data_IF_930003630539
#
_entry.id   IF_930003630539
#
_cell.length_a   1.000
_cell.length_b   1.000
_cell.length_c   1.000
_cell.angle_alpha   90.00
_cell.angle_beta   90.00
_cell.angle_gamma   90.00
#
_symmetry.space_group_name_H-M   'P 1'
#
loop_
_entity.id
_entity.type
_entity.pdbx_description
1 polymer ?
#
# COMPACT_ATOMS: atom_id res chain seq x y z
N UNK A 1 -41.44 45.86 -12.24
CA UNK A 1 -40.06 46.56 -11.39
C UNK A 1 -39.64 45.08 -10.74
N UNK A 2 -38.69 44.23 -11.47
CA UNK A 2 -37.60 43.27 -10.97
C UNK A 2 -36.57 43.52 -9.68
N UNK A 3 -36.99 43.15 -8.31
CA UNK A 3 -35.85 43.64 -7.11
C UNK A 3 -34.49 42.75 -7.83
N UNK A 4 -33.66 43.77 -7.91
CA UNK A 4 -32.11 43.35 -8.40
C UNK A 4 -31.51 43.16 -6.70
N UNK A 5 -31.26 41.71 -6.72
CA UNK A 5 -30.72 40.53 -5.49
C UNK A 5 -29.00 41.52 -5.82
N UNK A 6 -28.42 41.83 -4.77
CA UNK A 6 -27.05 42.53 -4.25
C UNK A 6 -26.46 40.76 -4.56
N UNK A 7 -24.83 41.68 -5.34
CA UNK A 7 -24.16 40.89 -5.51
C UNK A 7 -23.43 40.00 -4.42
N UNK A 8 -23.04 38.41 -3.85
CA UNK A 8 -22.36 37.86 -3.59
C UNK A 8 -21.21 38.38 -3.54
N UNK A 9 -20.17 38.74 -2.67
CA UNK A 9 -18.60 38.60 -2.44
C UNK A 9 -18.27 37.18 -2.34
N UNK A 10 -17.63 37.06 -3.46
CA UNK A 10 -16.36 36.04 -3.33
C UNK A 10 -15.73 35.35 -2.36
N UNK A 11 -15.99 33.95 -1.78
CA UNK A 11 -15.17 33.57 -0.84
C UNK A 11 -13.47 33.89 -1.18
N UNK A 12 -12.71 34.58 -0.29
CA UNK A 12 -11.27 34.25 -0.89
C UNK A 12 -10.47 33.15 -1.21
N UNK A 13 -9.75 33.39 -1.96
CA UNK A 13 -8.50 32.07 -2.22
C UNK A 13 -7.87 31.62 -1.20
N UNK A 14 -8.55 30.23 -1.06
CA UNK A 14 -7.53 29.75 0.89
C UNK A 14 -6.30 29.84 0.07
N UNK A 15 -5.05 30.57 0.22
CA UNK A 15 -3.87 30.01 -0.06
C UNK A 15 -3.49 28.60 0.87
N UNK A 16 -2.76 28.11 0.33
CA UNK A 16 -2.19 27.09 0.04
C UNK A 16 -1.68 27.29 1.21
N UNK A 17 -1.92 26.59 2.38
CA UNK A 17 -1.26 26.17 3.27
C UNK A 17 -0.53 24.60 3.23
N UNK A 18 0.38 25.21 2.66
CA UNK A 18 1.73 24.51 2.73
C UNK A 18 1.53 23.70 4.02
N UNK A 19 1.67 22.45 4.05
CA UNK A 19 1.61 21.81 5.10
C UNK A 19 3.12 21.16 5.17
N UNK A 20 3.91 22.12 6.24
CA UNK A 20 4.91 21.82 6.79
C UNK A 20 4.77 20.44 7.24
N UNK A 21 5.81 19.61 6.25
CA UNK A 21 6.54 18.12 6.53
C UNK A 21 6.97 18.65 7.73
N UNK A 22 6.59 18.48 9.18
CA UNK A 22 7.68 18.29 10.05
C UNK A 22 9.21 17.35 9.45
N UNK A 23 9.92 18.51 9.58
CA UNK A 23 11.70 17.44 9.64
C UNK A 23 11.41 16.05 10.08
N UNK A 24 11.42 15.17 9.13
CA UNK A 24 11.82 13.74 9.25
C UNK A 24 13.20 14.11 10.16
N UNK A 25 13.11 13.99 11.56
CA UNK A 25 14.05 13.99 12.45
C UNK A 25 15.21 12.74 12.00
N UNK A 26 16.43 13.05 11.13
CA UNK A 26 16.95 11.89 10.87
C UNK A 26 17.25 10.86 12.60
N UNK A 27 16.57 9.92 13.14
CA UNK A 27 16.19 8.64 13.66
C UNK A 27 18.03 8.24 13.80
N UNK A 28 18.44 8.90 14.94
CA UNK A 28 19.78 8.23 15.07
C UNK A 28 20.45 6.78 14.92
N UNK A 29 20.75 6.62 13.31
CA UNK A 29 21.00 5.24 13.02
C UNK A 29 21.77 4.13 14.00
N UNK A 30 20.37 3.95 15.06
CA UNK A 30 20.64 3.18 15.67
C UNK A 30 21.54 1.63 15.64
N UNK A 31 22.96 1.71 15.26
CA UNK A 31 24.05 1.22 14.56
C UNK A 31 23.27 -0.37 14.93
N UNK A 32 22.48 -1.05 13.67
CA UNK A 32 22.38 -2.41 13.29
C UNK A 32 24.14 -2.65 13.34
N UNK A 33 25.08 -3.07 14.56
CA UNK A 33 25.97 -3.66 14.50
C UNK A 33 26.21 -5.16 13.72
N UNK A 34 26.72 -5.09 13.08
CA UNK A 34 26.40 -7.07 12.76
C UNK A 34 26.92 -7.74 13.37
N UNK A 35 25.83 -8.48 14.21
CA UNK A 35 26.17 -9.41 14.94
C UNK A 35 26.59 -10.10 14.34
N UNK A 36 27.75 -10.68 14.19
CA UNK A 36 28.90 -11.91 13.58
C UNK A 36 27.60 -13.10 14.19
N UNK A 37 27.35 -14.20 13.03
CA UNK A 37 27.01 -15.12 13.70
C UNK A 37 27.31 -16.24 14.71
N UNK A 38 27.74 -16.05 15.66
CA UNK A 38 28.31 -16.34 16.92
C UNK A 38 27.21 -16.62 18.14
N UNK A 39 26.67 -18.32 17.78
CA UNK A 39 25.85 -18.49 19.07
C UNK A 39 23.87 -18.05 19.10
N UNK A 40 23.58 -18.33 18.32
CA UNK A 40 22.05 -18.63 18.62
C UNK A 40 21.83 -19.62 19.31
N UNK A 41 21.92 -18.51 20.72
CA UNK A 41 21.35 -18.99 21.89
C UNK A 41 19.99 -19.75 22.06
N UNK A 42 19.69 -21.03 22.36
CA UNK A 42 18.06 -21.57 22.62
C UNK A 42 17.81 -20.91 23.73
N UNK A 43 16.44 -20.77 23.75
CA UNK A 43 15.24 -20.86 24.94
C UNK A 43 15.71 -21.68 25.62
N UNK A 44 16.03 -21.21 27.13
CA UNK A 44 16.15 -22.28 27.96
C UNK A 44 14.94 -23.04 28.60
N UNK A 45 13.48 -23.01 28.15
CA UNK A 45 12.49 -23.44 28.60
C UNK A 45 12.08 -24.17 27.90
N UNK A 46 12.24 -23.74 26.34
CA UNK A 46 11.44 -24.97 25.25
C UNK A 46 12.46 -25.48 24.26
N UNK A 47 13.31 -24.97 24.25
CA UNK A 47 14.60 -25.31 23.52
C UNK A 47 14.58 -25.43 21.92
N UNK A 48 13.49 -24.56 21.49
CA UNK A 48 12.81 -24.78 20.05
C UNK A 48 13.21 -23.25 19.35
N UNK A 49 12.91 -22.20 20.13
CA UNK A 49 12.91 -20.71 19.75
C UNK A 49 14.22 -20.09 20.13
N UNK A 50 14.84 -18.80 19.58
CA UNK A 50 15.97 -18.03 19.94
C UNK A 50 15.27 -17.63 21.01
N UNK A 51 16.59 -17.61 22.16
CA UNK A 51 16.45 -17.01 23.38
C UNK A 51 16.90 -15.57 23.34
N UNK A 52 16.54 -14.55 24.10
CA UNK A 52 17.42 -13.32 23.55
C UNK A 52 18.37 -13.20 25.06
N UNK A 53 19.84 -13.08 24.51
CA UNK A 53 20.93 -12.54 25.59
C UNK A 53 20.31 -11.84 26.81
N UNK A 54 19.17 -10.90 26.95
CA UNK A 54 19.26 -9.82 27.36
C UNK A 54 18.34 -10.06 28.46
N UNK A 55 17.76 -11.05 27.97
CA UNK A 55 16.60 -11.98 28.80
C UNK A 55 17.32 -12.21 30.28
N UNK A 56 16.42 -11.68 31.25
CA UNK A 56 17.34 -12.76 32.76
C UNK A 56 17.35 -14.12 32.50
N UNK A 57 16.31 -14.87 32.03
CA UNK A 57 15.66 -16.63 32.24
C UNK A 57 16.68 -16.75 30.99
N UNK A 58 17.00 -16.20 29.71
CA UNK A 58 17.13 -16.45 28.46
C UNK A 58 15.90 -17.18 27.75
N UNK A 59 14.95 -16.80 27.99
CA UNK A 59 14.36 -17.47 27.32
C UNK A 59 13.43 -16.78 25.93
N UNK A 60 12.52 -17.42 25.37
CA UNK A 60 11.90 -16.60 24.20
C UNK A 60 10.56 -15.69 24.63
N UNK A 61 10.23 -15.03 23.24
CA UNK A 61 9.01 -13.96 23.70
C UNK A 61 8.04 -14.50 23.99
N UNK A 62 7.95 -16.21 23.87
CA UNK A 62 6.68 -17.06 24.23
C UNK A 62 7.33 -17.56 25.73
N UNK A 63 8.12 -17.94 26.14
CA UNK A 63 8.21 -18.44 27.21
C UNK A 63 8.81 -18.22 28.60
N UNK A 64 9.24 -16.28 28.52
CA UNK A 64 9.06 -15.29 29.21
C UNK A 64 8.12 -15.38 30.55
N UNK A 65 8.62 -15.31 31.64
CA UNK A 65 7.47 -15.42 32.76
C UNK A 65 7.07 -14.11 32.96
N UNK A 66 8.03 -13.22 33.07
CA UNK A 66 8.27 -11.47 33.68
C UNK A 66 7.42 -11.24 32.16
N UNK A 67 6.20 -9.63 32.27
CA UNK A 67 5.63 -9.40 31.65
C UNK A 67 5.89 -8.18 31.25
N UNK A 68 7.34 -7.50 32.35
CA UNK A 68 7.88 -6.32 31.80
C UNK A 68 9.21 -6.70 31.68
N UNK A 69 9.60 -7.74 31.29
CA UNK A 69 10.92 -8.01 30.33
C UNK A 69 11.45 -6.96 29.42
N UNK A 70 12.51 -6.15 29.61
CA UNK A 70 12.59 -5.27 28.76
C UNK A 70 13.00 -5.71 27.31
N UNK A 71 13.83 -6.53 27.55
CA UNK A 71 14.20 -7.58 26.26
C UNK A 71 13.70 -8.23 25.73
N UNK A 72 12.25 -8.57 25.94
CA UNK A 72 11.06 -8.56 25.09
C UNK A 72 9.59 -7.65 25.25
N UNK A 73 9.66 -5.82 25.58
CA UNK A 73 9.11 -5.15 25.61
C UNK A 73 8.29 -4.77 24.44
N UNK A 74 9.21 -4.76 23.10
CA UNK A 74 9.59 -4.44 21.92
C UNK A 74 8.79 -5.91 21.21
N UNK A 75 8.99 -6.62 21.10
CA UNK A 75 8.60 -8.12 20.36
C UNK A 75 6.82 -8.26 21.16
N UNK A 76 6.76 -8.05 22.24
CA UNK A 76 5.19 -7.80 22.76
C UNK A 76 4.57 -7.13 22.29
N UNK A 77 4.95 -6.02 22.63
CA UNK A 77 4.14 -4.26 21.90
C UNK A 77 4.11 -5.05 20.75
N UNK A 78 4.74 -5.93 19.68
CA UNK A 78 4.45 -5.51 17.96
C UNK A 78 3.86 -7.20 18.22
N UNK A 79 3.72 -8.10 18.62
CA UNK A 79 2.55 -9.05 19.36
C UNK A 79 1.32 -8.79 19.30
N UNK A 80 1.03 -7.75 20.46
CA UNK A 80 -0.06 -7.16 20.92
C UNK A 80 -0.80 -6.05 20.11
N UNK A 81 -0.22 -5.75 19.19
CA UNK A 81 -0.81 -4.89 18.03
C UNK A 81 -1.27 -5.66 17.36
N UNK A 82 -0.46 -6.96 16.36
CA UNK A 82 -0.51 -7.75 15.13
C UNK A 82 -2.03 -8.44 16.11
N UNK A 83 -2.46 -8.86 17.03
CA UNK A 83 -3.36 -9.51 17.67
C UNK A 83 -4.66 -8.16 17.51
N UNK A 84 -4.43 -7.05 17.79
CA UNK A 84 -5.40 -6.38 17.83
C UNK A 84 -5.89 -5.66 16.28
N UNK A 85 -4.93 -6.05 15.45
CA UNK A 85 -4.96 -5.53 13.91
C UNK A 85 -6.03 -6.95 13.44
N UNK A 86 -5.77 -8.16 13.76
CA UNK A 86 -6.61 -9.65 13.65
C UNK A 86 -7.49 -9.70 13.87
N UNK A 87 -8.23 -9.48 15.44
CA UNK A 87 -9.22 -9.30 16.06
C UNK A 87 -9.79 -7.99 15.81
N UNK A 88 -9.21 -6.87 14.79
CA UNK A 88 -10.20 -5.92 14.51
C UNK A 88 -10.43 -4.67 15.76
N UNK A 89 -10.05 -5.03 16.96
CA UNK A 89 -10.06 -4.11 17.98
C UNK A 89 -8.92 -3.10 18.04
N UNK A 90 -7.86 -2.88 17.24
CA UNK A 90 -7.35 -1.77 16.92
C UNK A 90 -8.43 -0.57 16.55
N UNK A 91 -7.52 0.65 16.87
CA UNK A 91 -8.45 2.01 16.55
C UNK A 91 -8.73 2.16 15.04
N UNK A 92 -7.68 1.76 14.25
CA UNK A 92 -8.19 2.00 12.84
C UNK A 92 -9.03 0.77 12.26
N UNK A 93 -9.16 -0.47 12.67
CA UNK A 93 -10.11 -1.20 12.57
C UNK A 93 -11.64 -0.58 12.77
N UNK A 94 -11.35 -0.21 14.37
CA UNK A 94 -12.72 0.28 15.07
C UNK A 94 -13.23 1.16 13.64
N UNK A 95 -12.50 3.01 13.29
CA UNK A 95 -12.79 3.43 12.30
C UNK A 95 -13.36 3.17 11.22
N UNK A 96 -12.20 2.42 10.75
CA UNK A 96 -13.11 1.71 9.48
C UNK A 96 -14.11 0.56 9.59
N UNK A 97 -14.50 0.58 10.28
CA UNK A 97 -15.85 -0.36 10.39
C UNK A 97 -16.90 1.03 10.99
N UNK A 98 -17.17 1.57 11.30
CA UNK A 98 -17.74 2.95 11.84
C UNK A 98 -18.01 3.16 10.17
N UNK A 99 -16.63 3.68 9.81
CA UNK A 99 -17.22 4.35 7.79
C UNK A 99 -17.70 3.20 7.24
N UNK A 100 -17.49 1.83 7.39
CA UNK A 100 -18.10 0.96 6.48
C UNK A 100 -19.61 0.80 6.88
N UNK A 101 -20.13 1.29 7.96
CA UNK A 101 -21.62 1.18 8.70
C UNK A 101 -22.21 2.33 8.42
N UNK A 102 -21.56 3.95 8.04
CA UNK A 102 -21.58 4.72 7.38
C UNK A 102 -21.80 4.92 5.92
N UNK A 103 -22.03 3.75 4.95
CA UNK A 103 -21.65 3.29 3.68
C UNK A 103 -23.45 3.16 3.14
N UNK A 104 -23.44 3.64 2.30
CA UNK A 104 -25.06 4.00 1.88
C UNK A 104 -25.21 2.12 0.96
N UNK A 105 -25.91 0.73 1.78
CA UNK A 105 -26.20 0.01 0.63
C UNK A 105 -26.24 -0.41 -0.67
N UNK A 106 -25.61 -1.37 -0.92
CA UNK A 106 -26.02 -1.72 -2.56
C UNK A 106 -27.06 -1.21 -2.54
N UNK A 107 -28.12 -0.65 -3.56
CA UNK A 107 -29.27 -0.74 -3.78
C UNK A 107 -30.21 0.12 -3.33
N UNK A 108 -29.87 0.80 -2.25
CA UNK A 108 -31.03 1.89 -1.84
C UNK A 108 -31.36 3.06 -2.62
N UNK A 109 -30.28 3.30 -3.63
CA UNK A 109 -30.55 4.29 -4.59
C UNK A 109 -30.76 3.24 -6.06
N UNK A 110 -31.65 3.41 -6.66
CA UNK A 110 -32.09 2.65 -8.34
C UNK A 110 -31.61 3.30 -9.28
N UNK A 111 -31.24 4.76 -9.10
CA UNK A 111 -30.55 5.44 -10.10
C UNK A 111 -29.31 5.14 -11.15
N UNK A 112 -29.84 4.59 -12.23
CA UNK A 112 -28.70 4.35 -13.15
C UNK A 112 -27.13 5.15 -13.15
N UNK A 113 -27.52 6.27 -12.76
CA UNK A 113 -26.32 6.81 -13.10
C UNK A 113 -25.31 7.13 -11.22
N UNK A 114 -25.93 6.32 -10.76
CA UNK A 114 -24.85 5.84 -9.71
C UNK A 114 -24.27 4.25 -9.60
N UNK A 115 -23.01 4.40 -9.76
CA UNK A 115 -22.12 2.79 -9.47
C UNK A 115 -21.38 2.84 -8.52
N UNK A 116 -21.76 1.85 -7.46
CA UNK A 116 -21.33 1.48 -6.33
C UNK A 116 -19.79 1.08 -6.66
N UNK A 117 -18.72 1.11 -6.17
CA UNK A 117 -17.06 1.18 -7.05
C UNK A 117 -16.73 0.84 -5.55
N UNK A 118 -17.35 0.21 -4.32
CA UNK A 118 -16.56 -0.15 -3.24
C UNK A 118 -15.99 0.68 -1.65
N UNK A 119 -15.52 1.78 -2.55
CA UNK A 119 -14.34 2.58 -1.54
C UNK A 119 -14.29 4.33 -2.26
N UNK A 120 -15.21 4.28 -3.11
CA UNK A 120 -15.00 5.86 -2.90
C UNK A 120 -16.77 6.27 -3.59
N UNK A 121 -17.31 7.01 -3.44
CA UNK A 121 -18.55 7.93 -3.76
C UNK A 121 -18.21 9.11 -4.34
N UNK A 122 -17.77 9.56 -5.78
CA UNK A 122 -17.82 10.57 -6.41
C UNK A 122 -18.72 11.13 -6.98
N UNK A 123 -19.74 12.07 -6.36
CA UNK A 123 -20.69 12.77 -6.81
C UNK A 123 -20.16 13.62 -6.83
N UNK A 124 -19.63 14.36 -7.97
CA UNK A 124 -19.88 15.88 -8.02
C UNK A 124 -21.21 16.19 -8.42
N UNK A 125 -21.83 17.33 -7.74
CA UNK A 125 -23.11 17.90 -8.33
C UNK A 125 -22.82 17.63 -9.83
N UNK A 126 -24.01 16.86 -10.28
CA UNK A 126 -23.54 16.83 -12.37
C UNK A 126 -23.92 18.19 -12.29
N UNK A 127 -25.01 19.00 -11.65
CA UNK A 127 -25.28 20.46 -12.22
C UNK A 127 -24.17 20.88 -12.14
N UNK A 128 -23.63 21.63 -11.46
CA UNK A 128 -22.17 22.28 -11.49
C UNK A 128 -21.61 21.82 -12.14
N UNK A 129 -20.95 20.31 -12.49
CA UNK A 129 -19.72 19.67 -13.22
C UNK A 129 -20.30 20.13 -14.86
N UNK A 130 -21.38 20.28 -14.56
CA UNK A 130 -22.08 20.66 -16.28
C UNK A 130 -22.04 22.06 -16.50
N UNK A 131 -22.45 23.19 -15.53
CA UNK A 131 -21.92 24.17 -15.53
C UNK A 131 -20.51 24.89 -15.44
N UNK A 132 -19.52 24.04 -15.44
CA UNK A 132 -17.93 23.97 -15.41
C UNK A 132 -17.17 23.54 -16.67
N UNK A 133 -17.48 24.74 -17.88
CA UNK A 133 -17.15 24.48 -18.94
C UNK A 133 -15.58 23.81 -18.58
N UNK A 134 -14.47 24.32 -18.00
CA UNK A 134 -13.41 23.81 -17.25
C UNK A 134 -13.45 22.42 -17.52
N UNK A 135 -14.15 21.88 -16.63
CA UNK A 135 -14.40 20.76 -15.99
C UNK A 135 -14.63 19.25 -17.09
N UNK A 136 -15.94 19.99 -17.66
CA UNK A 136 -16.38 19.28 -19.07
C UNK A 136 -14.87 18.91 -19.93
N UNK A 137 -14.48 20.04 -20.21
CA UNK A 137 -13.46 20.46 -21.22
C UNK A 137 -12.27 19.09 -20.97
N UNK A 138 -11.50 19.60 -19.78
CA UNK A 138 -10.32 18.46 -19.36
C UNK A 138 -10.68 17.20 -19.27
N UNK A 139 -12.12 16.79 -18.64
CA UNK A 139 -12.45 15.53 -18.99
C UNK A 139 -12.85 14.67 -20.31
N UNK A 140 -13.30 15.68 -21.23
CA UNK A 140 -13.27 15.21 -22.72
C UNK A 140 -12.28 15.01 -23.49
N UNK A 141 -11.36 16.03 -22.80
CA UNK A 141 -9.58 16.11 -23.36
C UNK A 141 -9.19 14.71 -23.03
N UNK A 142 -9.21 14.36 -21.46
CA UNK A 142 -8.70 13.28 -20.98
C UNK A 142 -9.42 11.63 -21.50
N UNK A 143 -10.26 11.60 -21.76
CA UNK A 143 -10.97 10.53 -22.49
C UNK A 143 -10.85 10.32 -23.85
N UNK A 144 -10.45 11.85 -24.72
CA UNK A 144 -9.82 11.39 -26.18
C UNK A 144 -8.47 10.99 -25.61
N UNK A 145 -7.54 11.46 -25.26
CA UNK A 145 -6.32 10.83 -24.50
C UNK A 145 -6.27 9.40 -24.75
N UNK A 146 -6.88 8.84 -23.22
CA UNK A 146 -7.36 7.47 -23.57
C UNK A 146 -7.55 6.70 -24.24
N UNK A 147 -8.81 7.19 -25.26
CA UNK A 147 -9.07 6.60 -26.38
C UNK A 147 -8.02 5.97 -27.46
N UNK A 148 -7.23 7.11 -27.84
CA UNK A 148 -5.98 7.50 -28.58
C UNK A 148 -5.21 6.22 -28.50
N UNK A 149 -5.18 6.26 -27.00
CA UNK A 149 -4.17 5.37 -26.07
C UNK A 149 -4.38 3.79 -26.45
N UNK A 150 -5.45 3.43 -26.45
CA UNK A 150 -5.99 2.54 -25.88
C UNK A 150 -6.39 2.09 -27.87
N UNK A 151 -6.39 2.64 -28.23
CA UNK A 151 -6.40 2.38 -29.69
C UNK A 151 -5.11 1.95 -29.94
N UNK A 152 -3.75 2.52 -29.92
CA UNK A 152 -2.54 2.04 -30.31
C UNK A 152 -2.28 0.70 -29.67
N UNK A 153 -2.51 1.03 -28.10
CA UNK A 153 -2.10 -0.50 -27.26
C UNK A 153 -2.44 -1.60 -27.45
N UNK A 154 -4.02 -1.83 -28.47
CA UNK A 154 -4.46 -3.08 -28.90
C UNK A 154 -3.63 -3.55 -29.89
N UNK A 155 -3.23 -2.26 -30.70
CA UNK A 155 -2.55 -2.62 -31.87
C UNK A 155 -1.07 -3.31 -31.73
N UNK A 156 -0.52 -2.72 -30.36
CA UNK A 156 0.93 -3.18 -30.11
C UNK A 156 0.88 -4.59 -28.96
N UNK A 157 -0.34 -4.67 -28.92
CA UNK A 157 -0.58 -6.06 -27.98
C UNK A 157 -0.14 -7.59 -28.81
N UNK A 158 -0.47 -7.59 -30.13
CA UNK A 158 0.12 -8.59 -31.22
C UNK A 158 1.15 -8.92 -31.57
N UNK A 159 2.24 -8.56 -30.64
CA UNK A 159 3.42 -8.70 -30.81
C UNK A 159 3.90 -9.53 -29.28
N UNK A 160 3.14 -10.53 -28.75
CA UNK A 160 3.49 -10.98 -27.53
C UNK A 160 4.68 -12.61 -28.22
N UNK A 161 4.88 -12.65 -29.37
CA UNK A 161 5.59 -13.52 -30.14
C UNK A 161 7.39 -13.23 -29.36
N UNK A 162 7.70 -12.36 -28.90
CA UNK A 162 8.50 -11.73 -28.95
C UNK A 162 9.53 -12.07 -27.19
N UNK A 163 8.28 -12.18 -26.22
CA UNK A 163 9.22 -12.57 -25.03
C UNK A 163 9.84 -14.35 -25.01
N UNK A 164 8.42 -14.78 -26.06
CA UNK A 164 9.16 -16.74 -25.86
C UNK A 164 9.63 -17.05 -27.25
N UNK A 165 10.43 -16.14 -27.53
CA UNK A 165 11.47 -16.13 -28.82
C UNK A 165 13.20 -15.78 -27.57
N UNK A 166 12.66 -14.72 -27.08
CA UNK A 166 13.88 -14.68 -26.19
C UNK A 166 14.04 -14.98 -24.80
N UNK A 167 12.74 -16.01 -24.57
CA UNK A 167 13.21 -16.96 -23.30
C UNK A 167 13.79 -18.37 -24.38
N UNK A 168 13.62 -18.44 -25.62
CA UNK A 168 14.22 -19.90 -25.94
C UNK A 168 15.59 -19.61 -26.73
N UNK A 169 15.77 -18.20 -26.93
CA UNK A 169 17.21 -17.69 -27.20
C UNK A 169 18.30 -18.18 -25.77
N UNK A 170 17.45 -17.59 -24.63
CA UNK A 170 18.67 -17.46 -23.49
C UNK A 170 18.64 -19.18 -23.21
N UNK A 171 17.63 -19.75 -23.05
CA UNK A 171 17.93 -21.71 -22.77
C UNK A 171 18.59 -22.25 -23.75
N UNK A 172 18.68 -21.84 -24.95
CA UNK A 172 20.06 -22.68 -25.81
C UNK A 172 20.86 -22.05 -25.89
N UNK A 173 21.35 -20.80 -25.42
CA UNK A 173 22.63 -20.61 -25.26
C UNK A 173 23.28 -21.28 -23.77
N UNK A 174 22.28 -21.28 -22.79
CA UNK A 174 22.77 -21.89 -21.26
C UNK A 174 23.41 -23.66 -21.79
N UNK A 175 22.44 -24.18 -22.57
CA UNK A 175 22.66 -25.72 -23.20
C UNK A 175 23.70 -25.42 -23.59
N UNK A 176 24.35 -24.75 -25.06
CA UNK A 176 25.49 -24.55 -25.56
C UNK A 176 26.53 -24.53 -24.32
N UNK A 177 26.50 -23.36 -23.80
CA UNK A 177 27.80 -23.53 -22.50
C UNK A 177 27.87 -24.94 -21.82
N UNK A 178 26.61 -25.70 -21.34
CA UNK A 178 26.49 -26.83 -20.75
C UNK A 178 27.76 -27.95 -21.36
N UNK A 179 27.66 -27.84 -22.86
CA UNK A 179 28.24 -28.69 -23.68
C UNK A 179 29.68 -28.41 -23.85
N UNK A 180 29.81 -27.27 -24.02
CA UNK A 180 31.46 -26.86 -24.20
C UNK A 180 32.02 -27.04 -22.48
N UNK A 181 31.28 -27.15 -21.06
CA UNK A 181 32.20 -27.65 -20.27
C UNK A 181 32.21 -28.87 -19.98
N UNK A 182 31.58 -29.80 -20.34
CA UNK A 182 31.90 -31.45 -20.44
C UNK A 182 33.28 -31.31 -21.32
N UNK A 183 33.72 -30.99 -22.35
CA UNK A 183 34.74 -31.13 -23.10
C UNK A 183 35.97 -30.67 -22.40
N UNK A 184 35.74 -29.69 -21.92
CA UNK A 184 37.47 -29.10 -20.86
C UNK A 184 37.60 -29.68 -19.76
N UNK A 185 36.72 -30.79 -19.06
CA UNK A 185 37.10 -31.79 -18.31
C UNK A 185 37.34 -33.16 -18.64
N UNK A 186 37.68 -33.73 -19.36
CA UNK A 186 38.41 -34.78 -20.62
C UNK A 186 39.91 -34.85 -20.86
#
# INVERSE_FOLDING_TARGET
STPHQPNKTRPGKRSNTKLISEPCTPKEETGCANVTSGDKLLCKKCNKKLGRRACPEQACLNCCSDVNCPAHLEGRKGRKQRTALLEGTSEISILAAQKRELALQPGVFREPAFHYLGETLTIWNLKEYFANSKWRDDALRKSRQRNSRGANAVLSKRKTGSRRKRFKTVMDELYQKSLEKSDISS
#
